data_IF_270892798310
#
_entry.id   IF_270892798310
#
_cell.length_a   1.000
_cell.length_b   1.000
_cell.length_c   1.000
_cell.angle_alpha   90.00
_cell.angle_beta   90.00
_cell.angle_gamma   90.00
#
_symmetry.space_group_name_H-M   'P 1'
#
loop_
_entity.id
_entity.type
_entity.pdbx_description
1 polymer ?
#
# COMPACT_ATOMS: atom_id res chain seq x y z
N UNK A 1 14.14 -4.35 -0.40
CA UNK A 1 13.17 -5.81 -1.33
C UNK A 1 12.00 -5.50 0.02
N UNK A 2 10.62 -5.14 -0.02
CA UNK A 2 9.74 -5.60 1.19
C UNK A 2 9.20 -6.63 0.94
N UNK A 3 9.07 -7.58 -0.24
CA UNK A 3 8.59 -8.67 0.09
C UNK A 3 9.42 -9.94 0.23
N UNK A 4 10.96 -9.61 0.16
CA UNK A 4 11.51 -11.16 0.35
C UNK A 4 11.80 -10.08 2.43
N UNK A 5 11.90 -9.48 2.56
CA UNK A 5 11.55 -8.47 4.17
C UNK A 5 10.61 -9.07 4.80
N UNK A 6 9.36 -9.20 3.96
CA UNK A 6 7.87 -9.78 4.37
C UNK A 6 7.95 -11.20 4.57
N UNK A 7 8.53 -11.81 3.22
CA UNK A 7 8.42 -13.63 3.67
C UNK A 7 9.70 -13.91 4.39
N UNK A 8 10.83 -13.30 4.92
CA UNK A 8 11.86 -13.45 5.91
C UNK A 8 11.56 -13.74 7.09
N UNK A 9 10.41 -12.15 7.77
CA UNK A 9 10.18 -11.82 9.13
C UNK A 9 9.46 -12.54 9.05
N UNK A 10 8.03 -12.58 8.55
CA UNK A 10 6.60 -13.53 8.78
C UNK A 10 7.45 -15.12 8.97
N UNK A 11 8.34 -15.78 8.53
CA UNK A 11 8.78 -16.90 8.30
C UNK A 11 7.48 -18.03 7.19
N UNK A 12 7.56 -16.63 6.29
CA UNK A 12 5.80 -17.02 4.83
C UNK A 12 6.26 -17.57 3.95
N UNK A 13 6.52 -18.62 3.11
CA UNK A 13 6.60 -18.67 1.58
C UNK A 13 5.63 -18.12 1.28
N UNK A 14 5.48 -16.53 -0.14
CA UNK A 14 4.39 -16.21 -0.44
C UNK A 14 4.07 -16.82 -1.46
N UNK A 15 4.60 -18.10 -1.77
CA UNK A 15 4.34 -19.19 -3.27
C UNK A 15 3.57 -20.12 -2.51
N UNK A 16 3.22 -20.39 -1.68
CA UNK A 16 2.71 -21.31 -0.56
C UNK A 16 1.24 -20.68 -0.61
N UNK A 17 0.26 -20.96 -1.71
CA UNK A 17 -1.17 -20.59 -1.09
C UNK A 17 -1.94 -21.22 0.43
N UNK A 18 -1.51 -21.75 1.29
CA UNK A 18 -1.98 -22.45 2.46
C UNK A 18 -1.48 -21.12 3.64
N UNK A 19 -0.24 -20.26 3.18
CA UNK A 19 0.18 -19.65 3.69
C UNK A 19 0.19 -18.10 2.95
N UNK A 20 -0.71 -18.16 2.12
CA UNK A 20 -0.45 -16.50 1.63
C UNK A 20 -0.90 -15.59 2.44
N UNK A 21 -2.20 -15.41 3.08
CA UNK A 21 -2.90 -15.01 4.40
C UNK A 21 -2.03 -14.90 5.53
N UNK A 22 -0.76 -15.08 5.49
CA UNK A 22 0.19 -14.88 6.82
C UNK A 22 1.33 -13.51 6.56
N UNK A 23 1.08 -13.74 4.76
CA UNK A 23 2.04 -12.84 4.41
C UNK A 23 1.00 -11.22 4.11
N UNK A 24 1.90 -11.06 5.18
CA UNK A 24 1.03 -9.54 5.51
C UNK A 24 2.27 -8.38 5.69
N UNK A 25 1.98 -7.11 4.68
CA UNK A 25 3.47 -6.51 4.73
C UNK A 25 2.67 -5.34 5.71
N UNK A 26 1.95 -5.50 5.79
CA UNK A 26 1.19 -4.22 7.17
C UNK A 26 1.58 -4.71 8.90
N UNK A 27 2.02 -6.04 8.65
CA UNK A 27 2.41 -6.20 10.49
C UNK A 27 3.28 -5.69 10.69
N UNK A 28 2.81 -4.82 12.00
CA UNK A 28 3.51 -4.25 12.87
C UNK A 28 5.45 -4.67 13.05
N UNK A 29 5.60 -5.79 12.79
CA UNK A 29 7.15 -6.13 12.76
C UNK A 29 7.77 -6.12 11.54
N UNK A 30 7.16 -5.49 10.13
CA UNK A 30 7.69 -5.25 9.20
C UNK A 30 7.85 -3.75 9.04
N UNK A 31 6.81 -2.96 9.45
CA UNK A 31 6.72 -1.18 9.80
C UNK A 31 7.63 -0.96 10.41
N UNK A 32 8.26 -1.90 11.90
CA UNK A 32 9.63 -1.47 12.98
C UNK A 32 10.11 -1.68 12.09
N UNK A 33 10.71 -2.55 11.49
CA UNK A 33 12.13 -3.18 10.61
C UNK A 33 12.19 -1.67 9.43
N UNK A 34 11.33 -1.28 8.36
CA UNK A 34 11.06 -0.23 7.29
C UNK A 34 11.42 0.88 8.27
N UNK A 35 11.02 0.98 9.38
CA UNK A 35 11.55 2.32 10.25
C UNK A 35 12.98 2.49 10.55
N UNK A 36 13.16 1.38 11.35
CA UNK A 36 14.67 1.22 11.54
C UNK A 36 15.45 1.61 10.71
N UNK A 37 15.10 0.60 9.46
CA UNK A 37 15.86 1.00 8.08
C UNK A 37 16.40 2.46 7.69
N UNK A 38 15.28 3.00 7.41
CA UNK A 38 15.17 4.55 7.76
C UNK A 38 16.13 5.60 8.57
N UNK A 39 15.64 5.32 9.82
CA UNK A 39 17.00 5.78 11.20
C UNK A 39 18.18 5.77 11.33
N UNK A 40 18.54 4.13 10.74
CA UNK A 40 20.10 4.01 10.25
C UNK A 40 20.68 4.53 9.20
N UNK A 41 19.61 4.65 8.18
CA UNK A 41 20.51 5.12 6.96
C UNK A 41 20.54 6.73 6.99
N UNK A 42 19.91 7.13 7.85
CA UNK A 42 19.68 8.67 8.03
C UNK A 42 21.13 9.10 8.79
N UNK A 43 21.02 8.56 10.17
CA UNK A 43 22.30 8.74 10.87
C UNK A 43 23.22 8.62 10.39
N UNK A 44 23.74 7.46 9.53
CA UNK A 44 24.72 7.05 8.57
C UNK A 44 24.79 7.97 7.32
N UNK A 45 23.97 8.74 7.00
CA UNK A 45 23.82 9.86 5.97
C UNK A 45 23.86 9.03 4.47
N UNK A 46 23.13 7.92 4.27
CA UNK A 46 22.73 7.03 3.68
C UNK A 46 21.68 7.12 2.74
N UNK A 47 21.45 7.10 1.61
CA UNK A 47 20.28 6.83 0.85
C UNK A 47 19.78 6.04 0.66
N UNK A 48 18.46 5.53 1.39
CA UNK A 48 17.52 4.53 1.45
C UNK A 48 16.24 4.65 0.19
N UNK A 49 16.22 3.53 -0.13
CA UNK A 49 14.85 3.24 -1.21
C UNK A 49 14.48 2.14 -0.90
N UNK A 50 13.57 2.10 -1.09
CA UNK A 50 12.40 0.77 -1.28
C UNK A 50 11.77 0.83 -2.55
N UNK A 51 12.09 -1.01 -2.42
CA UNK A 51 10.68 -1.53 -4.13
C UNK A 51 10.38 -2.62 -3.25
N UNK A 52 9.52 -3.29 -4.18
CA UNK A 52 8.37 -4.17 -4.12
C UNK A 52 7.10 -3.75 -4.08
N UNK A 53 6.41 -4.70 -3.35
CA UNK A 53 4.76 -4.01 -4.00
C UNK A 53 4.16 -3.39 -3.11
N UNK A 54 4.64 -3.08 -1.55
CA UNK A 54 4.17 -1.67 -1.00
C UNK A 54 4.75 -1.11 -1.39
N UNK A 55 5.69 -0.50 -2.22
CA UNK A 55 6.24 0.48 -2.90
C UNK A 55 5.13 1.03 -3.89
N UNK A 56 4.49 -0.03 -4.60
CA UNK A 56 3.35 0.17 -5.67
C UNK A 56 2.18 0.39 -5.35
N UNK A 57 1.82 -0.08 -4.17
CA UNK A 57 -0.11 -0.51 -2.99
C UNK A 57 0.20 1.23 -2.96
N UNK A 58 -1.21 1.97 -3.07
CA UNK A 58 -1.07 3.29 -2.75
C UNK A 58 -1.06 3.60 -1.03
N UNK A 59 -1.51 2.84 -0.13
CA UNK A 59 -1.71 3.14 1.23
C UNK A 59 -0.25 2.93 2.28
N UNK A 60 0.39 2.15 1.40
CA UNK A 60 1.67 1.27 1.46
C UNK A 60 2.65 2.42 1.46
N UNK A 61 2.52 3.16 0.09
CA UNK A 61 3.08 4.66 -0.36
C UNK A 61 3.29 5.80 0.80
N UNK A 62 1.79 5.82 1.04
CA UNK A 62 1.53 6.71 2.29
C UNK A 62 2.59 6.58 3.49
N UNK A 63 2.56 4.92 3.78
CA UNK A 63 3.56 4.79 5.28
C UNK A 63 4.43 4.61 4.81
N UNK A 64 5.08 4.20 4.45
CA UNK A 64 7.06 4.57 3.96
C UNK A 64 7.43 5.89 3.68
N UNK A 65 6.31 6.75 2.93
CA UNK A 65 6.76 8.58 2.92
C UNK A 65 6.51 8.94 4.20
N UNK A 66 5.72 8.50 5.34
CA UNK A 66 5.14 9.36 6.26
C UNK A 66 6.93 8.44 7.58
N UNK A 67 6.95 7.13 7.42
CA UNK A 67 8.60 6.44 7.87
C UNK A 67 9.92 7.50 7.50
N UNK A 68 9.72 7.65 6.20
CA UNK A 68 10.61 8.97 5.95
C UNK A 68 11.76 8.27 4.38
N UNK A 69 10.91 7.54 3.50
CA UNK A 69 11.27 7.10 2.65
C UNK A 69 11.68 8.02 1.68
N UNK A 70 12.13 8.57 1.18
CA UNK A 70 11.85 9.66 -0.27
C UNK A 70 12.00 9.23 -1.60
N UNK A 71 12.69 7.89 -1.49
CA UNK A 71 13.18 7.25 -3.03
C UNK A 71 12.00 5.72 -2.74
N UNK A 72 10.70 5.72 -3.51
CA UNK A 72 10.07 4.53 -3.96
C UNK A 72 10.11 3.95 -5.22
N UNK A 73 10.47 2.57 -5.70
CA UNK A 73 11.18 2.18 -6.88
C UNK A 73 9.61 1.42 -6.83
N UNK A 74 8.63 1.94 -7.97
CA UNK A 74 7.15 1.89 -8.63
C UNK A 74 7.32 1.07 -9.64
N UNK A 75 6.47 -0.02 -9.60
CA UNK A 75 5.96 -0.43 -11.10
C UNK A 75 5.02 0.16 -12.05
N UNK A 76 5.34 0.42 -13.41
CA UNK A 76 5.35 1.10 -14.14
C UNK A 76 3.09 1.73 -13.92
N UNK A 77 3.00 0.15 -14.00
CA UNK A 77 1.25 0.36 -14.33
C UNK A 77 0.93 1.35 -12.78
N UNK A 78 1.58 1.21 -11.66
CA UNK A 78 1.26 1.74 -10.35
C UNK A 78 1.60 2.92 -10.05
N UNK A 79 2.10 3.22 -10.97
CA UNK A 79 3.03 4.94 -10.96
C UNK A 79 2.03 5.91 -10.85
N UNK A 80 0.99 6.38 -11.76
CA UNK A 80 0.14 7.42 -11.72
C UNK A 80 -0.88 7.49 -11.01
N UNK A 81 -1.38 5.82 -10.11
CA UNK A 81 -2.19 5.97 -8.76
C UNK A 81 -1.04 6.68 -7.77
N UNK A 82 0.10 5.75 -7.63
CA UNK A 82 0.77 5.95 -6.65
C UNK A 82 1.03 7.38 -6.49
N UNK A 83 1.27 8.11 -7.55
CA UNK A 83 2.01 9.61 -7.60
C UNK A 83 0.68 10.11 -7.70
N UNK A 84 -0.31 10.08 -7.78
CA UNK A 84 -2.05 10.94 -7.18
C UNK A 84 -2.04 11.00 -6.18
N UNK A 85 -1.85 9.67 -5.37
CA UNK A 85 -1.60 9.97 -3.83
C UNK A 85 -1.11 10.51 -2.78
N UNK A 86 0.44 10.39 -3.17
CA UNK A 86 1.15 11.01 -2.89
C UNK A 86 1.32 12.25 -2.96
N UNK A 87 0.40 13.12 -4.05
CA UNK A 87 0.83 14.88 -4.34
C UNK A 87 -0.83 15.13 -3.38
N UNK A 88 -1.68 14.19 -3.36
CA UNK A 88 -2.72 14.56 -2.83
C UNK A 88 -2.86 14.74 -1.44
N UNK A 89 -2.05 13.84 -0.79
CA UNK A 89 -1.92 13.41 1.00
C UNK A 89 -0.76 14.53 1.66
N UNK A 90 -1.62 15.09 2.50
CA UNK A 90 -0.18 16.12 3.41
C UNK A 90 1.30 15.20 3.68
N UNK A 91 2.45 15.87 4.20
CA UNK A 91 3.50 14.87 4.15
C UNK A 91 3.08 14.92 5.93
N UNK A 92 2.13 15.75 6.14
CA UNK A 92 2.28 15.73 8.10
C UNK A 92 1.09 14.95 8.29
N UNK A 93 0.22 14.41 7.61
CA UNK A 93 -0.82 13.28 7.16
C UNK A 93 -0.34 12.49 7.63
N UNK A 94 0.80 11.47 6.60
CA UNK A 94 1.59 10.72 6.13
C UNK A 94 2.42 10.31 7.33
N UNK A 95 3.04 10.96 8.19
CA UNK A 95 3.81 11.16 9.36
C UNK A 95 2.93 10.52 10.64
N UNK A 96 1.75 11.56 10.98
CA UNK A 96 1.13 11.11 11.89
C UNK A 96 0.13 9.53 11.67
N UNK A 97 -0.11 9.14 10.32
CA UNK A 97 -0.53 7.84 9.66
C UNK A 97 0.47 6.82 10.41
N UNK A 98 2.14 7.14 9.86
CA UNK A 98 3.44 6.39 10.03
C UNK A 98 3.44 6.39 11.58
N UNK A 99 3.47 6.74 12.07
CA UNK A 99 3.33 7.15 13.86
C UNK A 99 2.38 6.64 14.14
N UNK A 100 1.15 5.99 14.18
CA UNK A 100 0.18 5.95 14.51
C UNK A 100 0.10 4.11 14.30
N UNK A 101 0.46 3.83 13.18
CA UNK A 101 0.90 2.54 12.68
C UNK A 101 2.16 1.26 13.11
N UNK A 102 3.17 2.74 13.94
CA UNK A 102 4.12 2.39 14.14
C UNK A 102 3.62 1.23 15.88
N UNK A 103 2.79 2.12 16.29
CA UNK A 103 2.39 1.83 18.04
C UNK A 103 1.09 1.10 17.89
N UNK A 104 0.54 0.37 16.45
CA UNK A 104 -0.14 -0.67 16.41
C UNK A 104 -0.01 -2.41 16.95
N UNK A 105 -1.19 -2.39 17.35
CA UNK A 105 -0.83 -3.94 17.56
C UNK A 105 -0.94 -4.80 16.66
N UNK A 106 -1.62 -4.77 15.48
CA UNK A 106 -1.80 -5.80 14.43
C UNK A 106 -1.76 -4.92 13.41
N UNK A 107 -1.70 -6.38 12.00
CA UNK A 107 -1.62 -5.21 11.10
C UNK A 107 -2.90 -5.10 10.32
N UNK A 108 -4.27 -5.23 10.79
CA UNK A 108 -5.71 -4.96 10.91
C UNK A 108 -5.86 -3.05 11.07
N UNK A 109 -4.99 -3.03 12.59
CA UNK A 109 -4.91 -1.65 12.52
C UNK A 109 -3.89 -1.16 12.13
N UNK A 110 -3.09 -1.37 11.30
CA UNK A 110 -2.00 -0.61 10.45
C UNK A 110 -3.36 -0.15 9.40
N UNK A 111 -3.64 -1.02 8.49
CA UNK A 111 -4.23 -0.99 7.45
C UNK A 111 -5.91 0.06 7.82
N UNK A 112 -6.07 -0.06 8.70
CA UNK A 112 -7.32 0.84 9.70
C UNK A 112 -6.50 2.45 9.74
N UNK A 113 -5.75 2.46 10.20
CA UNK A 113 -4.88 3.80 10.70
C UNK A 113 -4.63 4.86 9.26
N UNK A 114 -4.16 3.56 8.12
CA UNK A 114 -3.46 3.83 6.86
C UNK A 114 -4.65 4.74 6.17
N UNK A 115 -6.17 3.77 6.26
CA UNK A 115 -7.38 3.93 5.49
C UNK A 115 -7.86 5.27 6.16
N UNK A 116 -7.85 5.40 7.51
CA UNK A 116 -8.55 7.04 7.67
C UNK A 116 -7.86 8.13 7.59
N UNK A 117 -6.32 8.37 7.72
CA UNK A 117 -5.44 8.83 6.91
C UNK A 117 -5.75 9.40 5.67
N UNK A 118 -5.58 8.38 5.23
CA UNK A 118 -5.71 8.33 3.57
C UNK A 118 -7.48 8.89 2.81
N UNK A 119 -8.12 8.42 4.00
CA UNK A 119 -9.21 8.31 3.41
C UNK A 119 -10.50 9.98 3.97
N UNK A 120 -9.29 11.08 4.40
CA UNK A 120 -9.77 12.55 4.54
C UNK A 120 -9.48 12.84 3.44
N UNK A 121 -8.65 12.81 2.31
CA UNK A 121 -8.65 13.35 1.07
C UNK A 121 -8.97 12.61 0.34
N UNK A 122 -8.79 11.32 0.44
CA UNK A 122 -9.14 10.44 -0.97
C UNK A 122 -9.81 9.35 -1.05
N UNK A 123 -11.55 9.27 -1.42
CA UNK A 123 -12.43 8.08 -1.25
C UNK A 123 -10.95 6.69 -1.61
N UNK A 124 -11.07 6.24 -0.37
CA UNK A 124 -9.80 4.49 -0.46
C UNK A 124 -10.98 3.71 -1.27
N UNK A 125 -12.07 4.02 -1.77
CA UNK A 125 -12.68 2.41 -2.75
C UNK A 125 -11.97 3.11 -3.71
N UNK A 126 -11.30 3.89 -4.24
CA UNK A 126 -10.73 4.74 -5.64
C UNK A 126 -9.20 3.66 -5.71
N UNK A 127 -8.64 2.77 -4.76
CA UNK A 127 -7.38 2.63 -4.54
C UNK A 127 -7.72 0.82 -4.00
N UNK A 128 -8.49 0.62 -4.46
CA UNK A 128 -8.81 -0.86 -4.52
C UNK A 128 -9.16 -1.17 -6.46
N UNK A 129 -8.00 -1.93 -6.88
CA UNK A 129 -8.14 -2.31 -8.12
C UNK A 129 -9.42 -3.06 -8.29
N UNK A 130 -9.67 -3.48 -7.23
CA UNK A 130 -11.00 -4.57 -7.59
C UNK A 130 -12.88 -3.52 -6.88
N UNK A 131 -12.22 -2.96 -6.70
CA UNK A 131 -13.79 -1.79 -6.35
C UNK A 131 -14.48 -1.65 -7.67
N UNK A 132 -15.50 -2.27 -8.26
CA UNK A 132 -15.88 -2.65 -9.29
C UNK A 132 -16.80 -1.12 -9.35
N UNK A 133 -16.04 0.09 -10.23
CA UNK A 133 -17.13 1.27 -10.03
C UNK A 133 -18.35 0.72 -10.20
N UNK A 134 -19.47 1.28 -9.97
CA UNK A 134 -20.98 0.85 -9.77
C UNK A 134 -21.57 1.60 -11.12
N UNK A 135 -21.50 0.49 -11.33
CA UNK A 135 -22.74 1.24 -13.09
C UNK A 135 -21.72 0.95 -14.26
N UNK A 136 -21.30 0.14 -14.98
CA UNK A 136 -21.93 -0.18 -16.04
C UNK A 136 -23.07 -0.87 -16.19
N UNK A 137 -24.06 -0.38 -16.29
CA UNK A 137 -25.42 -1.04 -16.64
C UNK A 137 -25.41 -1.82 -17.60
N UNK A 138 -25.82 -3.12 -17.34
CA UNK A 138 -26.12 -3.93 -18.46
C UNK A 138 -26.77 -3.52 -19.51
N UNK A 139 -25.70 -3.70 -20.60
CA UNK A 139 -26.36 -3.15 -21.90
C UNK A 139 -27.39 -4.32 -22.29
N UNK A 140 -28.57 -3.61 -22.02
CA UNK A 140 -29.90 -4.56 -22.64
C UNK A 140 -29.43 -5.44 -23.91
N UNK A 141 -29.76 -6.65 -23.94
CA UNK A 141 -29.15 -7.46 -25.12
C UNK A 141 -30.20 -7.11 -26.01
N UNK A 142 -29.96 -6.78 -27.52
CA UNK A 142 -31.30 -6.32 -28.07
C UNK A 142 -31.70 -7.76 -28.61
N UNK A 143 -33.34 -7.37 -28.62
CA UNK A 143 -33.41 -8.62 -29.44
C UNK A 143 -33.48 -9.36 -30.42
N UNK A 144 -33.07 -10.51 -30.54
CA UNK A 144 -32.67 -11.31 -31.76
C UNK A 144 -33.59 -10.77 -33.32
N UNK A 145 -33.15 -10.35 -34.46
CA UNK A 145 -33.71 -9.59 -35.01
C UNK A 145 -34.41 -10.54 -36.03
N UNK A 146 -35.39 -10.41 -36.50
CA UNK A 146 -36.45 -11.03 -37.21
C UNK A 146 -35.85 -10.98 -38.53
N UNK A 147 -35.35 -12.37 -39.16
CA UNK A 147 -35.10 -12.28 -40.68
C UNK A 147 -36.47 -12.23 -41.36
N UNK A 148 -36.81 -10.95 -42.39
CA UNK A 148 -37.70 -11.41 -43.48
C UNK A 148 -36.98 -11.75 -45.06
#
# INVERSE_FOLDING_TARGET
>A
GTNDLTQYTMAVDRGNARLASRFNPHDPSIVRQLHRVVEVGRAAELPVSVCGEMASEPLSAVLLLGLGYDRLSVSPPALPLVKWVIRTVPEESARQAASAALAAADAADVSRVLREAVGEYIDVRLLDPHSALPGRGRVASLPPGKNV
#
